data_IF_246583952835
#
_entry.id   IF_246583952835
#
_cell.length_a   1.000
_cell.length_b   1.000
_cell.length_c   1.000
_cell.angle_alpha   90.00
_cell.angle_beta   90.00
_cell.angle_gamma   90.00
#
_symmetry.space_group_name_H-M   'P 1'
#
loop_
_entity.id
_entity.type
_entity.pdbx_description
1 polymer ?
#
# COMPACT_ATOMS: atom_id res chain seq x y z
N UNK A 1 12.69 25.18 11.87
CA UNK A 1 12.43 23.72 10.99
C UNK A 1 13.05 24.24 9.81
N UNK A 2 14.52 22.14 10.00
CA UNK A 2 15.52 21.82 9.00
C UNK A 2 14.91 21.09 8.11
N UNK A 3 14.46 21.32 6.66
CA UNK A 3 14.87 20.47 5.76
C UNK A 3 15.55 19.07 6.12
N UNK A 4 14.90 17.91 5.67
CA UNK A 4 15.62 16.46 5.98
C UNK A 4 16.24 16.68 7.46
N UNK A 5 15.60 17.25 8.38
CA UNK A 5 16.00 17.27 9.47
C UNK A 5 14.76 17.21 11.09
N UNK A 6 13.83 18.19 10.69
CA UNK A 6 12.28 18.43 11.67
C UNK A 6 12.19 19.95 11.98
N UNK A 7 11.77 19.66 12.94
CA UNK A 7 11.17 18.54 13.94
C UNK A 7 9.62 17.67 13.07
N UNK A 8 10.25 16.51 13.12
CA UNK A 8 9.36 15.14 12.74
C UNK A 8 7.90 14.52 13.50
N UNK A 9 7.04 14.73 12.24
CA UNK A 9 5.66 15.38 12.96
C UNK A 9 4.99 14.55 11.80
N UNK A 10 5.04 12.77 11.67
CA UNK A 10 4.49 11.93 10.44
C UNK A 10 4.23 10.73 11.46
N UNK A 11 3.82 9.77 9.88
CA UNK A 11 4.07 8.28 10.61
C UNK A 11 3.32 7.94 9.38
N UNK A 12 3.05 6.48 9.56
CA UNK A 12 2.27 5.35 8.45
C UNK A 12 1.25 4.49 9.63
N UNK A 13 0.18 4.65 9.02
CA UNK A 13 -0.95 3.47 9.55
C UNK A 13 -0.79 2.20 8.51
N UNK A 14 -1.20 1.01 8.75
CA UNK A 14 -1.13 -0.24 8.02
C UNK A 14 -3.08 -0.61 8.26
N UNK A 15 -3.50 -1.26 7.72
CA UNK A 15 -4.59 -2.20 7.47
C UNK A 15 -4.42 -3.18 6.83
N UNK A 16 -4.46 -4.32 7.42
CA UNK A 16 -4.53 -5.59 6.79
C UNK A 16 -6.30 -5.80 6.77
N UNK A 17 -6.29 -6.25 5.26
CA UNK A 17 -7.27 -7.05 4.95
C UNK A 17 -8.23 -8.30 5.78
N UNK A 18 -6.89 -9.05 5.72
CA UNK A 18 -7.09 -10.33 6.13
C UNK A 18 -5.89 -10.54 7.24
N UNK A 19 -6.03 -12.13 7.63
CA UNK A 19 -4.57 -12.78 8.50
C UNK A 19 -3.45 -12.14 7.90
N UNK A 20 -2.01 -12.10 8.65
CA UNK A 20 -0.79 -12.36 7.66
C UNK A 20 -0.74 -13.25 6.72
N UNK A 21 -0.90 -14.49 7.60
CA UNK A 21 -0.79 -15.76 6.46
C UNK A 21 -1.82 -15.84 4.92
N UNK A 22 -2.58 -15.07 4.91
CA UNK A 22 -3.68 -15.18 3.87
C UNK A 22 -3.84 -13.27 3.45
N UNK A 23 -2.57 -12.37 3.44
CA UNK A 23 -2.52 -11.37 2.75
C UNK A 23 -1.93 -11.51 1.33
N UNK A 24 -1.98 -12.91 0.70
CA UNK A 24 -1.51 -13.18 -0.42
C UNK A 24 -2.75 -13.01 -1.77
N UNK A 25 -3.73 -13.89 -0.92
CA UNK A 25 -5.06 -13.86 -1.18
C UNK A 25 -6.16 -12.52 -1.55
N UNK A 26 -6.62 -12.24 -2.85
CA UNK A 26 -7.22 -11.22 -3.37
C UNK A 26 -8.42 -11.07 -2.18
N UNK A 27 -8.40 -9.58 -1.93
CA UNK A 27 -9.73 -8.99 -1.83
C UNK A 27 -10.76 -8.12 -2.42
N UNK A 28 -11.89 -8.18 -2.78
CA UNK A 28 -12.85 -8.08 -3.50
C UNK A 28 -12.67 -6.06 -3.51
N UNK A 29 -12.71 -5.16 -3.98
CA UNK A 29 -12.60 -3.76 -3.80
C UNK A 29 -13.27 -2.62 -4.84
N UNK A 30 -13.44 -1.27 -4.58
CA UNK A 30 -13.57 -0.49 -5.56
C UNK A 30 -13.44 1.11 -4.75
N UNK A 31 -12.87 1.52 -5.94
CA UNK A 31 -11.95 3.21 -6.06
C UNK A 31 -13.22 3.93 -6.05
N UNK A 32 -13.43 5.45 -5.38
CA UNK A 32 -14.05 6.12 -6.08
C UNK A 32 -13.24 7.36 -5.96
N UNK A 33 -12.86 8.24 -6.56
CA UNK A 33 -12.21 9.40 -6.50
C UNK A 33 -13.30 10.95 -6.80
N UNK A 34 -13.94 11.75 -5.40
CA UNK A 34 -14.53 12.32 -5.42
C UNK A 34 -13.48 13.88 -6.49
N UNK A 35 -12.10 14.08 -5.69
CA UNK A 35 -11.20 14.98 -5.93
C UNK A 35 -10.22 14.16 -6.14
N UNK A 36 -9.38 14.06 -7.12
CA UNK A 36 -8.23 14.01 -7.24
C UNK A 36 -6.33 14.36 -7.25
N UNK A 37 -6.78 15.81 -5.85
CA UNK A 37 -5.95 15.85 -5.84
C UNK A 37 -5.00 15.32 -4.66
N UNK A 38 -4.68 13.68 -4.95
CA UNK A 38 -4.19 13.61 -3.57
C UNK A 38 -3.20 12.00 -4.61
N UNK A 39 -2.96 10.97 -3.65
CA UNK A 39 -2.33 9.64 -4.64
C UNK A 39 -2.82 8.76 -4.05
N UNK A 40 -2.84 7.64 -4.30
CA UNK A 40 -3.39 6.29 -3.90
C UNK A 40 -3.15 5.31 -5.07
N UNK A 41 -1.87 4.44 -4.92
CA UNK A 41 -1.56 3.35 -5.73
C UNK A 41 -2.32 1.97 -5.71
N UNK A 42 -2.31 1.40 -6.53
CA UNK A 42 -3.05 0.24 -6.81
C UNK A 42 -4.32 0.43 -7.54
N UNK A 43 -4.92 1.66 -7.45
CA UNK A 43 -6.09 2.01 -7.91
C UNK A 43 -6.23 1.26 -9.48
N UNK A 44 -5.27 1.07 -10.08
CA UNK A 44 -5.51 0.58 -11.68
C UNK A 44 -5.46 -0.72 -11.81
N UNK A 45 -5.01 -1.64 -10.82
CA UNK A 45 -5.35 -2.98 -10.77
C UNK A 45 -6.64 -3.27 -10.08
N UNK A 46 -7.39 -2.49 -9.08
CA UNK A 46 -8.49 -2.52 -8.69
C UNK A 46 -9.55 -2.36 -10.00
N UNK A 47 -9.74 -1.19 -10.27
CA UNK A 47 -10.31 -1.28 -11.29
C UNK A 47 -10.55 -2.15 -12.66
N UNK A 48 -8.79 -2.39 -12.45
CA UNK A 48 -9.42 -3.68 -13.93
C UNK A 48 -9.83 -5.02 -13.05
N UNK A 49 -9.36 -5.62 -12.24
CA UNK A 49 -9.81 -6.68 -11.62
C UNK A 49 -10.95 -6.86 -10.48
N UNK A 50 -11.66 -5.84 -10.09
CA UNK A 50 -12.28 -5.96 -8.71
C UNK A 50 -11.64 -6.13 -7.67
N UNK A 51 -10.22 -6.07 -7.69
CA UNK A 51 -9.54 -6.88 -6.64
C UNK A 51 -8.05 -6.57 -5.81
N UNK A 52 -7.64 -6.33 -4.89
CA UNK A 52 -6.40 -6.03 -4.66
C UNK A 52 -6.28 -7.30 -3.43
N UNK A 53 -4.37 -7.25 -3.34
CA UNK A 53 -3.85 -8.19 -2.54
C UNK A 53 -3.09 -7.41 -1.18
N UNK A 54 -2.28 -7.90 -0.32
CA UNK A 54 -1.36 -6.39 0.53
C UNK A 54 -2.43 -6.18 1.94
N UNK A 55 -1.50 -5.22 2.41
CA UNK A 55 -2.26 -4.30 3.25
C UNK A 55 -2.13 -2.79 2.61
N UNK A 56 -3.37 -2.55 2.92
CA UNK A 56 -3.30 -1.01 2.51
C UNK A 56 -2.44 0.20 3.69
N UNK A 57 -1.42 1.23 2.95
CA UNK A 57 -0.82 1.59 4.38
C UNK A 57 -1.15 3.31 3.93
N UNK A 58 -1.52 4.12 4.62
CA UNK A 58 -1.55 5.21 4.88
C UNK A 58 -0.67 6.64 5.67
N UNK A 59 -0.15 7.38 4.82
CA UNK A 59 1.00 8.64 4.99
C UNK A 59 0.61 9.46 4.62
N UNK A 60 1.89 10.64 4.69
CA UNK A 60 1.71 11.63 4.36
C UNK A 60 2.58 11.48 2.30
N UNK A 61 1.91 12.83 2.15
CA UNK A 61 2.05 13.15 0.38
C UNK A 61 3.15 12.73 -0.48
N UNK A 62 4.44 12.90 0.58
CA UNK A 62 5.69 12.44 -0.20
C UNK A 62 6.17 11.36 0.41
N UNK A 63 5.85 10.84 1.36
CA UNK A 63 6.23 9.32 1.86
C UNK A 63 5.43 7.80 1.07
N UNK A 64 4.36 8.30 0.12
CA UNK A 64 3.21 7.51 -0.35
C UNK A 64 4.67 6.39 -1.21
N UNK A 65 5.34 6.67 -1.86
CA UNK A 65 5.95 5.72 -2.66
C UNK A 65 7.06 4.85 -1.66
N UNK A 66 7.53 5.25 -0.15
CA UNK A 66 7.97 5.07 0.74
C UNK A 66 7.08 3.87 1.46
N UNK A 67 5.98 3.79 1.51
CA UNK A 67 5.29 2.61 2.28
C UNK A 67 4.67 1.46 1.19
N UNK A 68 4.55 2.15 -0.69
CA UNK A 68 4.20 1.05 -1.24
C UNK A 68 5.51 0.51 -1.22
N UNK A 69 7.17 0.83 -1.23
CA UNK A 69 7.88 0.12 -0.96
C UNK A 69 8.38 -0.65 -0.09
N UNK A 70 8.07 -0.23 0.96
CA UNK A 70 8.00 -0.99 2.39
C UNK A 70 7.17 -1.87 2.97
N UNK A 71 5.92 -1.86 2.17
CA UNK A 71 4.94 -2.79 2.39
C UNK A 71 5.88 -3.81 1.36
N UNK A 72 6.39 -4.33 0.35
CA UNK A 72 7.02 -4.59 -0.69
C UNK A 72 7.80 -5.50 0.07
N UNK A 73 9.04 -4.65 1.23
CA UNK A 73 10.36 -5.50 1.13
C UNK A 73 9.73 -5.94 2.96
N UNK A 74 8.46 -5.91 3.59
CA UNK A 74 7.61 -6.59 4.68
C UNK A 74 7.41 -7.82 3.95
N UNK A 75 6.13 -7.86 3.19
CA UNK A 75 5.69 -8.92 2.39
C UNK A 75 6.69 -9.97 1.89
N UNK A 76 8.13 -9.81 1.47
CA UNK A 76 9.28 -10.74 1.26
C UNK A 76 9.76 -11.12 2.45
N UNK A 77 9.28 -10.80 3.96
CA UNK A 77 9.39 -11.43 4.86
C UNK A 77 8.70 -12.08 5.49
N UNK A 78 7.10 -11.92 5.34
CA UNK A 78 6.37 -12.51 5.99
C UNK A 78 5.64 -13.71 4.81
N UNK A 79 5.92 -13.41 4.28
CA UNK A 79 5.12 -14.44 3.19
C UNK A 79 5.92 -14.37 1.30
N UNK A 80 7.06 -14.74 1.35
CA UNK A 80 7.82 -14.69 -0.03
C UNK A 80 7.68 -15.15 -1.00
N UNK A 81 6.94 -16.47 -1.08
CA UNK A 81 6.46 -16.64 -1.96
C UNK A 81 5.12 -16.05 -2.87
N UNK A 82 4.64 -15.20 -2.54
CA UNK A 82 3.24 -14.19 -2.54
C UNK A 82 4.09 -13.30 -3.34
N UNK A 83 5.72 -13.18 -3.60
CA UNK A 83 6.11 -12.14 -4.55
C UNK A 83 6.59 -12.79 -5.90
N UNK A 84 6.66 -14.00 -6.08
CA UNK A 84 7.41 -14.74 -6.60
C UNK A 84 6.66 -14.72 -8.19
N UNK A 85 5.37 -14.80 -7.90
CA UNK A 85 4.66 -14.65 -9.55
C UNK A 85 3.56 -13.59 -9.63
N UNK A 86 3.37 -12.82 -8.33
CA UNK A 86 2.79 -11.59 -8.46
C UNK A 86 3.53 -10.55 -8.89
N UNK A 87 2.86 -8.92 -9.70
CA UNK A 87 3.23 -8.12 -9.72
C UNK A 87 2.77 -7.30 -8.37
N UNK A 88 3.64 -6.72 -7.72
CA UNK A 88 3.78 -6.16 -6.47
C UNK A 88 3.36 -4.63 -6.73
N UNK A 89 1.65 -4.49 -6.59
CA UNK A 89 0.97 -3.42 -6.91
C UNK A 89 0.25 -3.23 -5.34
N UNK A 90 0.60 -2.88 -4.17
CA UNK A 90 0.24 -2.78 -3.02
C UNK A 90 -0.66 -0.89 -2.75
N UNK A 91 -1.46 -1.30 -2.34
CA UNK A 91 -2.33 0.14 -2.37
C UNK A 91 -1.57 1.12 -0.61
N UNK A 92 -1.03 2.34 -1.50
CA UNK A 92 -0.61 3.46 -0.58
C UNK A 92 -1.12 4.46 -0.88
N UNK A 93 -1.79 5.49 0.01
CA UNK A 93 -2.01 6.78 0.23
C UNK A 93 -1.33 7.41 0.92
#
# INVERSE_FOLDING_TARGET
LKVGAGPVRTGVTAILPRPVQELATPVFAGVFSQNGNGELTGTHIIEETGAFNFPVTITNTHSCGLTRDGTLRWMQRVLPAALDSAWGLPVAA
#
